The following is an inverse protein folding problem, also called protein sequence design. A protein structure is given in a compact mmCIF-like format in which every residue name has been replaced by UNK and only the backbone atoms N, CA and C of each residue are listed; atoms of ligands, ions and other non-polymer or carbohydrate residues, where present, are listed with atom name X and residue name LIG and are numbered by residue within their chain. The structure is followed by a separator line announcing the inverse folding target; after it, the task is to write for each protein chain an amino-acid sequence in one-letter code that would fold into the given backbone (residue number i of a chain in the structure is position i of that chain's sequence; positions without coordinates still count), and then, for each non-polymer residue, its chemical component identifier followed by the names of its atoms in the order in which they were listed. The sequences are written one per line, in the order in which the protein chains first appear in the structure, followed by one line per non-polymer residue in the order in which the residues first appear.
data_IF_102506763278
#
_entry.id   IF_102506763278
#
_cell.length_a   1.000
_cell.length_b   1.000
_cell.length_c   1.000
_cell.angle_alpha   90.00
_cell.angle_beta   90.00
_cell.angle_gamma   90.00
#
_symmetry.space_group_name_H-M   'P 1'
#
loop_
_entity.id
_entity.type
_entity.pdbx_description
1 polymer ?
#
# COMPACT_ATOMS: atom_id res chain seq x y z
N UNK A 1 23.58 6.69 -26.75
CA UNK A 1 22.78 5.50 -26.23
C UNK A 1 22.26 5.36 -24.97
N UNK A 2 22.44 6.19 -23.71
CA UNK A 2 21.55 6.19 -22.69
C UNK A 2 20.39 6.89 -23.17
N UNK A 3 20.17 7.71 -23.75
CA UNK A 3 19.01 8.47 -24.14
C UNK A 3 17.95 7.67 -24.97
N UNK A 4 18.74 6.25 -25.62
CA UNK A 4 17.78 5.64 -26.72
C UNK A 4 17.31 4.17 -25.21
N UNK A 5 17.91 4.16 -24.50
CA UNK A 5 17.85 3.16 -23.43
C UNK A 5 16.66 4.05 -22.67
N UNK A 6 16.76 4.78 -22.04
CA UNK A 6 15.56 5.84 -21.34
C UNK A 6 14.45 5.72 -22.08
N UNK A 7 14.13 5.53 -23.30
CA UNK A 7 13.01 6.05 -24.07
C UNK A 7 12.55 4.60 -24.75
N UNK A 8 13.54 3.70 -24.31
CA UNK A 8 12.93 1.94 -24.73
C UNK A 8 12.15 1.46 -23.28
N UNK A 9 12.88 2.37 -22.21
CA UNK A 9 12.68 1.73 -20.86
C UNK A 9 10.62 2.85 -20.46
N UNK A 10 11.10 3.82 -20.43
CA UNK A 10 9.55 4.67 -21.14
C UNK A 10 8.27 4.45 -21.35
N UNK A 11 8.66 3.76 -22.89
CA UNK A 11 8.10 3.13 -23.87
C UNK A 11 7.15 1.74 -23.29
N UNK A 12 8.13 1.09 -22.72
CA UNK A 12 7.97 -0.16 -22.24
C UNK A 12 7.03 -0.04 -20.86
N UNK A 13 7.55 0.67 -20.16
CA UNK A 13 6.40 1.50 -18.67
C UNK A 13 5.18 1.98 -19.25
N UNK A 14 4.90 2.73 -20.36
CA UNK A 14 3.66 3.42 -21.15
C UNK A 14 2.99 1.82 -21.47
N UNK A 15 3.52 1.18 -21.92
CA UNK A 15 2.73 -0.47 -23.18
C UNK A 15 2.09 -0.87 -21.39
N UNK A 16 2.87 -1.02 -20.82
CA UNK A 16 2.38 -1.88 -19.35
C UNK A 16 0.82 -1.13 -18.77
N UNK A 17 0.92 -0.17 -18.83
CA UNK A 17 -0.51 0.44 -18.16
C UNK A 17 -1.79 0.41 -19.05
N UNK A 18 -1.46 0.11 -19.94
CA UNK A 18 -2.34 -0.49 -21.15
C UNK A 18 -3.05 -1.73 -21.13
N UNK A 19 -2.45 -2.40 -20.79
CA UNK A 19 -2.58 -4.08 -20.46
C UNK A 19 -3.64 -4.22 -19.37
N UNK A 20 -5.16 -4.31 -19.88
CA UNK A 20 -5.92 -5.06 -19.01
C UNK A 20 -6.08 -6.61 -19.40
N UNK A 21 -5.32 -7.49 -18.95
CA UNK A 21 -5.75 -8.74 -19.61
C UNK A 21 -6.67 -8.97 -17.99
N UNK A 22 -7.58 -10.23 -18.15
CA UNK A 22 -8.01 -10.55 -17.12
C UNK A 22 -7.20 -10.87 -15.81
N UNK A 23 -7.37 -11.39 -14.58
CA UNK A 23 -6.81 -11.28 -13.42
C UNK A 23 -6.28 -12.74 -13.30
N UNK A 24 -6.09 -13.58 -14.53
CA UNK A 24 -6.02 -15.43 -14.43
C UNK A 24 -4.98 -15.11 -13.01
N UNK A 25 -5.50 -15.89 -11.57
CA UNK A 25 -4.48 -15.99 -10.78
C UNK A 25 -3.10 -17.30 -10.68
N UNK A 26 -1.86 -15.82 -10.87
CA UNK A 26 -0.43 -16.53 -10.62
C UNK A 26 0.38 -17.91 -9.63
N UNK A 27 -0.87 -17.87 -9.00
CA UNK A 27 -0.62 -18.69 -8.02
C UNK A 27 -1.69 -20.20 -7.89
N UNK A 28 -1.16 -20.93 -8.11
CA UNK A 28 -2.12 -22.40 -8.20
C UNK A 28 -3.62 -22.38 -7.19
N UNK A 29 -2.89 -22.06 -6.14
CA UNK A 29 -3.77 -22.09 -4.51
C UNK A 29 -5.37 -21.42 -5.03
N UNK A 30 -5.15 -19.87 -5.75
CA UNK A 30 -6.27 -18.79 -5.99
C UNK A 30 -7.02 -19.64 -6.78
N UNK A 31 -6.30 -19.94 -8.01
CA UNK A 31 -7.38 -20.88 -8.59
C UNK A 31 -8.35 -22.32 -8.79
N UNK A 32 -7.62 -22.63 -7.57
CA UNK A 32 -8.33 -24.01 -7.54
C UNK A 32 -9.65 -24.03 -6.67
N UNK A 33 -9.26 -22.85 -5.57
CA UNK A 33 -10.51 -22.20 -4.55
C UNK A 33 -11.29 -21.50 -5.49
N UNK A 34 -11.17 -20.62 -6.56
CA UNK A 34 -12.17 -20.41 -7.67
C UNK A 34 -12.77 -20.91 -7.93
N UNK A 35 -12.07 -22.08 -8.27
CA UNK A 35 -13.13 -23.16 -9.52
C UNK A 35 -13.51 -24.07 -8.74
N UNK A 36 -13.27 -24.36 -7.40
CA UNK A 36 -13.89 -24.98 -6.33
C UNK A 36 -15.09 -24.46 -6.16
N UNK A 37 -15.18 -23.36 -6.06
CA UNK A 37 -16.56 -22.42 -5.10
C UNK A 37 -17.54 -22.19 -6.39
N UNK A 38 -16.76 -22.37 -7.95
CA UNK A 38 -17.78 -21.92 -9.17
C UNK A 38 -18.46 -23.36 -9.45
N UNK A 39 -17.87 -24.78 -9.09
CA UNK A 39 -18.30 -25.65 -9.29
C UNK A 39 -19.18 -26.37 -8.27
N UNK A 40 -19.31 -25.76 -7.09
CA UNK A 40 -20.55 -25.68 -6.02
C UNK A 40 -21.51 -25.32 -6.33
N UNK A 41 -21.36 -24.44 -7.16
CA UNK A 41 -22.62 -22.97 -7.27
C UNK A 41 -22.86 -22.10 -6.39
N UNK A 42 -21.46 -21.68 -6.05
CA UNK A 42 -21.40 -20.73 -4.84
C UNK A 42 -20.57 -19.34 -5.22
N UNK A 43 -21.09 -18.00 -5.01
CA UNK A 43 -20.88 -16.49 -5.79
C UNK A 43 -19.49 -16.29 -4.94
N UNK A 44 -18.89 -17.26 -4.26
CA UNK A 44 -17.48 -17.04 -3.40
C UNK A 44 -16.64 -16.68 -4.52
N UNK A 45 -16.23 -16.98 -5.31
CA UNK A 45 -15.43 -16.38 -6.47
C UNK A 45 -15.57 -14.52 -6.71
N UNK A 46 -16.60 -14.04 -6.65
CA UNK A 46 -16.81 -12.60 -6.64
C UNK A 46 -16.31 -12.16 -4.80
N UNK A 47 -16.53 -12.79 -4.42
CA UNK A 47 -15.98 -12.57 -3.05
C UNK A 47 -14.18 -12.42 -2.88
N UNK A 48 -14.01 -13.00 -3.56
CA UNK A 48 -12.02 -12.80 -3.56
C UNK A 48 -11.16 -12.07 -3.54
N UNK A 49 -11.86 -11.01 -4.26
CA UNK A 49 -11.20 -10.05 -4.81
C UNK A 49 -11.60 -8.85 -3.56
N UNK A 50 -12.47 -8.89 -2.88
CA UNK A 50 -13.23 -8.08 -1.19
C UNK A 50 -11.85 -8.58 -0.39
N UNK A 51 -11.70 -10.02 -0.26
CA UNK A 51 -11.13 -10.95 0.56
C UNK A 51 -9.58 -10.58 0.65
N UNK A 52 -8.84 -10.18 -0.57
CA UNK A 52 -7.54 -9.99 -0.71
C UNK A 52 -7.11 -8.37 -0.29
N UNK A 53 -8.51 -7.27 -0.82
CA UNK A 53 -8.26 -5.89 -0.20
C UNK A 53 -8.46 -5.92 1.47
N UNK A 54 -9.02 -6.72 1.87
CA UNK A 54 -9.38 -7.02 3.59
C UNK A 54 -8.35 -7.13 4.33
N UNK A 55 -7.71 -8.24 3.84
CA UNK A 55 -6.53 -9.47 4.42
C UNK A 55 -5.18 -8.30 3.91
N UNK A 56 -4.89 -7.36 2.67
CA UNK A 56 -4.35 -6.31 2.28
C UNK A 56 -4.38 -4.75 3.36
N UNK A 57 -5.87 -4.70 3.87
CA UNK A 57 -5.99 -3.48 4.59
C UNK A 57 -5.59 -3.82 5.60
N UNK A 58 -5.77 -5.08 6.31
CA UNK A 58 -5.80 -5.29 7.79
C UNK A 58 -4.23 -4.78 8.36
N UNK A 59 -3.12 -5.09 7.92
CA UNK A 59 -1.57 -4.50 8.85
C UNK A 59 -1.57 -3.20 8.72
N UNK A 60 -1.91 -2.68 7.94
CA UNK A 60 -2.14 -1.12 7.32
C UNK A 60 -3.17 -0.31 9.15
N UNK A 61 -4.58 -0.95 8.52
CA UNK A 61 -4.80 -0.32 9.25
C UNK A 61 -4.53 -0.58 11.31
N UNK A 62 -4.00 -1.88 11.37
CA UNK A 62 -3.10 -2.37 12.86
C UNK A 62 -2.28 -1.18 13.24
N UNK A 63 -1.30 -1.16 12.23
CA UNK A 63 -0.57 -0.23 12.07
C UNK A 63 -0.78 1.36 12.36
N UNK A 64 -1.59 1.81 11.90
CA UNK A 64 -2.55 3.33 12.06
C UNK A 64 -2.73 2.98 13.42
N UNK A 65 -3.23 2.31 13.80
CA UNK A 65 -3.85 2.27 15.47
C UNK A 65 -2.97 1.99 16.62
N UNK A 66 -2.32 1.25 16.04
CA UNK A 66 -0.57 1.03 17.56
C UNK A 66 -0.75 2.65 17.18
N UNK A 67 0.02 3.15 16.12
CA UNK A 67 0.81 4.61 15.80
C UNK A 67 0.12 5.45 16.40
N UNK A 68 -1.55 5.75 16.19
CA UNK A 68 -1.95 6.64 16.44
C UNK A 68 -2.08 6.44 18.42
N UNK A 69 -2.35 5.46 18.90
CA UNK A 69 -2.41 5.20 20.47
C UNK A 69 -0.83 6.09 21.03
N UNK A 70 -0.15 5.24 20.41
CA UNK A 70 1.58 5.69 20.41
C UNK A 70 2.09 7.31 20.48
N UNK A 71 1.27 7.97 19.72
CA UNK A 71 1.26 9.23 19.53
C UNK A 71 0.87 9.76 20.65
N UNK A 72 -1.02 9.54 20.30
CA UNK A 72 -1.51 10.51 21.58
C UNK A 72 -0.89 9.97 23.18
N UNK A 73 0.13 9.17 23.12
CA UNK A 73 0.69 8.71 24.85
C UNK A 73 2.21 9.38 24.83
N UNK A 74 2.95 9.71 23.74
CA UNK A 74 4.19 10.00 23.84
C UNK A 74 4.28 11.32 23.58
N UNK A 75 3.19 11.97 23.07
CA UNK A 75 3.48 13.11 22.30
C UNK A 75 3.32 14.11 23.93
N UNK A 76 4.75 14.47 23.97
CA UNK A 76 4.88 15.29 25.62
C UNK A 76 3.98 16.67 25.14
N UNK A 77 3.19 16.82 26.14
CA UNK A 77 2.20 18.20 26.56
C UNK A 77 2.69 19.35 26.21
N UNK A 78 3.72 19.73 27.17
CA UNK A 78 4.30 21.10 28.13
C UNK A 78 6.16 20.89 27.46
N UNK A 79 6.62 21.07 26.78
CA UNK A 79 7.89 21.47 26.26
C UNK A 79 8.18 23.20 26.11
N UNK A 80 8.20 23.38 27.47
CA UNK A 80 8.56 24.72 27.82
C UNK A 80 9.84 24.81 26.80
N UNK A 81 9.57 25.92 25.93
CA UNK A 81 11.06 26.19 24.97
C UNK A 81 11.23 27.31 25.21
N UNK A 82 12.16 26.86 26.22
CA UNK A 82 13.87 27.90 26.72
C UNK A 82 14.30 28.50 25.74
N UNK A 83 13.51 29.48 25.00
CA UNK A 83 14.65 30.26 24.23
C UNK A 83 15.16 31.23 24.76
N UNK A 84 16.43 31.32 24.91
CA UNK A 84 17.53 32.30 25.39
C UNK A 84 16.80 33.42 24.65
N UNK A 85 16.05 34.83 25.56
CA UNK A 85 16.05 36.04 25.33
C UNK A 85 16.66 36.81 24.91
N UNK A 86 18.58 36.21 24.83
CA UNK A 86 19.07 37.32 24.48
C UNK A 86 19.33 37.42 23.04
N UNK A 87 19.65 38.51 22.60
CA UNK A 87 19.90 38.74 20.77
C UNK A 87 21.19 38.05 20.25
N UNK A 88 20.79 37.28 18.89
CA UNK A 88 21.64 36.71 18.73
C UNK A 88 22.48 37.67 18.36
N UNK A 89 23.94 38.14 18.02
CA UNK A 89 24.42 39.19 17.99
C UNK A 89 25.19 38.28 16.82
N UNK A 90 24.59 38.78 15.76
CA UNK A 90 25.42 38.02 14.18
C UNK A 90 26.05 39.24 13.63
N UNK A 91 27.49 39.02 14.06
CA UNK A 91 27.78 40.44 13.67
C UNK A 91 28.14 39.90 11.91
#
# INVERSE_FOLDING_TARGET
MKNLKILFTVLVLMLSLIGTQPAQAQCAMCAANVESSHNAGGNKADGLNKGILVLLAAPYLAAAVVGYIWFKRFKRKNIEINMRKEKLNLN
#
